data_IF_842028863284
#
_entry.id   IF_842028863284
#
_cell.length_a   1.000
_cell.length_b   1.000
_cell.length_c   1.000
_cell.angle_alpha   90.00
_cell.angle_beta   90.00
_cell.angle_gamma   90.00
#
_symmetry.space_group_name_H-M   'P 1'
#
loop_
_entity.id
_entity.type
_entity.pdbx_description
1 polymer ?
#
# COMPACT_ATOMS: atom_id res chain seq x y z
N UNK A 1 -41.74 31.84 -39.54
CA UNK A 1 -42.46 31.37 -38.37
C UNK A 1 -42.01 29.70 -38.32
N UNK A 2 -41.03 29.67 -37.66
CA UNK A 2 -40.33 28.49 -37.19
C UNK A 2 -39.57 28.28 -36.00
N UNK A 3 -40.21 27.83 -35.08
CA UNK A 3 -40.14 27.32 -34.12
C UNK A 3 -38.69 27.10 -33.49
N UNK A 4 -38.36 27.63 -32.48
CA UNK A 4 -37.01 27.29 -32.01
C UNK A 4 -37.37 26.09 -30.52
N UNK A 5 -37.01 24.86 -30.67
CA UNK A 5 -36.75 24.40 -29.77
C UNK A 5 -36.03 24.43 -28.71
N UNK A 6 -36.34 24.54 -27.56
CA UNK A 6 -35.71 24.45 -25.71
C UNK A 6 -35.33 23.26 -25.75
N UNK A 7 -34.23 22.82 -25.70
CA UNK A 7 -33.28 21.26 -25.09
C UNK A 7 -33.01 22.20 -23.93
N UNK A 8 -33.39 21.37 -22.78
CA UNK A 8 -33.10 21.15 -21.37
C UNK A 8 -31.76 19.97 -21.55
N UNK A 9 -30.72 20.63 -20.42
CA UNK A 9 -29.67 19.88 -20.52
C UNK A 9 -29.59 19.25 -19.34
N UNK A 10 -29.44 17.84 -19.78
CA UNK A 10 -28.99 16.75 -18.26
C UNK A 10 -28.32 17.11 -17.34
N UNK A 11 -28.73 15.99 -16.51
CA UNK A 11 -27.90 16.33 -14.94
C UNK A 11 -25.91 15.90 -15.51
N UNK A 12 -25.90 15.24 -15.94
CA UNK A 12 -24.51 15.00 -16.81
C UNK A 12 -23.85 16.34 -17.13
N UNK A 13 -24.75 17.01 -17.68
CA UNK A 13 -23.73 18.86 -18.35
C UNK A 13 -23.81 20.05 -17.28
N UNK A 14 -24.36 19.65 -15.88
CA UNK A 14 -24.66 20.40 -14.64
C UNK A 14 -23.25 20.27 -13.69
N UNK A 15 -22.98 18.98 -13.66
CA UNK A 15 -21.91 18.17 -13.07
C UNK A 15 -20.66 18.05 -13.77
N UNK A 16 -20.70 18.90 -14.98
CA UNK A 16 -19.52 19.36 -15.97
C UNK A 16 -19.14 20.59 -15.59
N UNK A 17 -20.33 21.67 -15.41
CA UNK A 17 -20.43 23.25 -15.63
C UNK A 17 -20.08 23.41 -13.51
N UNK A 18 -20.13 22.46 -12.51
CA UNK A 18 -19.75 22.95 -11.27
C UNK A 18 -17.99 22.43 -10.89
N UNK A 19 -17.71 21.78 -11.91
CA UNK A 19 -16.41 21.22 -11.51
C UNK A 19 -15.15 22.28 -12.38
N UNK A 20 -15.55 22.78 -13.01
CA UNK A 20 -14.68 24.24 -13.49
C UNK A 20 -13.64 23.76 -14.66
N UNK A 21 -13.34 22.37 -15.08
CA UNK A 21 -12.03 21.50 -15.87
C UNK A 21 -12.41 22.35 -17.39
N UNK A 22 -12.24 23.51 -17.97
CA UNK A 22 -11.54 23.91 -18.80
C UNK A 22 -10.80 23.27 -19.44
N UNK A 23 -11.68 22.23 -20.98
CA UNK A 23 -10.28 21.43 -21.53
C UNK A 23 -9.35 22.34 -22.27
N UNK A 24 -8.51 23.22 -21.92
CA UNK A 24 -7.24 23.83 -22.28
C UNK A 24 -6.60 24.11 -21.03
N UNK A 25 -5.67 23.29 -20.51
CA UNK A 25 -4.39 24.25 -20.42
C UNK A 25 -3.61 22.74 -19.09
N UNK A 26 -3.36 21.62 -20.04
CA UNK A 26 -2.36 20.57 -19.81
C UNK A 26 -1.78 19.67 -21.03
N UNK A 27 -0.91 20.31 -21.40
CA UNK A 27 0.08 19.76 -22.37
C UNK A 27 1.24 20.75 -23.02
N UNK A 28 2.65 20.46 -23.69
CA UNK A 28 3.71 20.85 -23.29
C UNK A 28 4.16 21.73 -22.00
N UNK A 29 5.45 21.64 -21.95
CA UNK A 29 6.84 21.29 -22.76
C UNK A 29 7.69 20.21 -22.01
N UNK A 30 8.04 19.03 -23.32
CA UNK A 30 9.26 18.64 -22.97
C UNK A 30 9.23 18.62 -24.83
N UNK A 31 9.95 19.66 -25.62
CA UNK A 31 10.54 19.82 -26.70
C UNK A 31 12.11 18.92 -26.97
N UNK A 32 12.27 17.66 -27.16
CA UNK A 32 13.32 16.91 -27.30
C UNK A 32 14.07 17.72 -28.06
N UNK A 33 15.38 18.28 -28.28
CA UNK A 33 16.22 19.06 -29.12
C UNK A 33 16.94 17.90 -29.94
N UNK A 34 16.34 17.51 -31.21
CA UNK A 34 17.32 16.43 -32.19
C UNK A 34 17.99 17.78 -33.05
N UNK A 35 19.52 18.12 -33.10
CA UNK A 35 20.33 18.28 -33.83
C UNK A 35 21.00 16.96 -34.33
N UNK A 36 20.83 17.23 -35.70
CA UNK A 36 21.48 16.39 -36.80
C UNK A 36 22.80 16.19 -36.88
N UNK A 37 23.52 15.17 -37.02
CA UNK A 37 24.94 15.50 -37.65
C UNK A 37 25.15 14.44 -38.96
N UNK A 38 26.02 14.73 -39.98
CA UNK A 38 25.53 14.23 -41.20
C UNK A 38 26.78 12.89 -40.75
N UNK A 39 25.98 11.73 -41.96
CA UNK A 39 26.81 10.79 -41.85
C UNK A 39 27.78 10.89 -43.48
N UNK A 40 29.02 10.33 -43.22
CA UNK A 40 29.93 9.84 -43.91
C UNK A 40 30.67 8.64 -43.46
N UNK A 41 31.00 8.15 -44.58
CA UNK A 41 31.64 6.77 -43.84
C UNK A 41 33.09 6.52 -43.76
N UNK A 42 33.83 5.76 -42.77
CA UNK A 42 34.60 5.41 -42.42
C UNK A 42 35.32 4.05 -42.24
N UNK A 43 35.69 3.88 -42.90
CA UNK A 43 36.17 2.06 -42.87
C UNK A 43 37.29 1.52 -41.45
N UNK A 44 37.12 0.32 -41.16
CA UNK A 44 38.20 -0.39 -40.33
C UNK A 44 38.25 -0.22 -39.13
N UNK A 45 37.86 -1.25 -38.31
CA UNK A 45 38.55 -1.86 -36.89
C UNK A 45 38.24 -3.46 -36.39
N UNK A 46 39.04 -4.45 -36.30
CA UNK A 46 39.07 -5.74 -36.25
C UNK A 46 37.29 -6.00 -35.14
N UNK A 47 37.66 -7.52 -34.89
CA UNK A 47 36.48 -7.59 -34.02
C UNK A 47 37.39 -8.28 -33.11
N UNK A 48 37.31 -7.68 -31.53
CA UNK A 48 38.19 -8.62 -30.68
C UNK A 48 37.45 -9.60 -30.03
N UNK A 49 38.44 -10.71 -30.11
CA UNK A 49 37.65 -11.94 -29.52
C UNK A 49 37.23 -12.18 -28.31
N UNK A 50 35.65 -12.49 -27.95
CA UNK A 50 35.16 -12.54 -26.76
C UNK A 50 35.92 -14.22 -26.15
N UNK A 51 36.60 -14.33 -25.38
CA UNK A 51 37.11 -15.65 -24.48
C UNK A 51 35.52 -16.42 -24.43
N UNK A 52 35.38 -17.68 -24.34
CA UNK A 52 34.87 -18.79 -24.39
C UNK A 52 34.54 -18.80 -22.54
N UNK A 53 33.49 -18.00 -21.62
CA UNK A 53 33.62 -18.61 -20.47
C UNK A 53 33.38 -20.07 -19.90
N UNK A 54 34.13 -20.64 -19.56
CA UNK A 54 33.82 -22.31 -19.12
C UNK A 54 32.41 -22.19 -18.83
N UNK A 55 31.30 -23.69 -18.77
CA UNK A 55 30.43 -23.78 -18.02
C UNK A 55 30.66 -24.11 -16.43
N UNK A 56 29.98 -23.42 -15.81
CA UNK A 56 30.08 -23.97 -14.12
C UNK A 56 29.49 -25.75 -14.39
N UNK A 57 30.04 -26.27 -13.64
CA UNK A 57 29.27 -28.21 -13.42
C UNK A 57 28.11 -27.56 -12.86
N UNK A 58 26.87 -28.00 -13.19
CA UNK A 58 25.63 -27.73 -12.62
C UNK A 58 26.31 -29.29 -11.32
N UNK A 59 26.49 -29.34 -10.69
CA UNK A 59 26.30 -29.81 -9.41
C UNK A 59 24.57 -30.07 -9.16
N UNK A 60 24.23 -31.05 -8.83
CA UNK A 60 23.10 -31.89 -8.78
C UNK A 60 22.51 -31.19 -7.09
N UNK A 61 22.09 -30.17 -7.13
CA UNK A 61 21.62 -29.68 -5.85
C UNK A 61 20.54 -30.14 -5.61
N UNK A 62 20.16 -30.23 -4.34
CA UNK A 62 18.41 -30.66 -3.82
C UNK A 62 17.18 -29.30 -4.18
N UNK A 63 16.61 -29.88 -5.02
CA UNK A 63 15.76 -29.07 -5.80
C UNK A 63 15.30 -27.99 -4.73
N UNK A 64 15.55 -26.66 -4.52
CA UNK A 64 15.25 -25.37 -3.56
C UNK A 64 14.00 -25.46 -4.10
N UNK A 65 13.12 -25.61 -3.03
CA UNK A 65 11.33 -24.99 -3.34
C UNK A 65 11.03 -23.84 -4.16
N UNK A 66 10.38 -23.09 -5.05
CA UNK A 66 10.48 -21.97 -5.80
C UNK A 66 9.65 -20.82 -4.65
N UNK A 67 10.57 -19.79 -4.99
CA UNK A 67 10.43 -18.54 -4.27
C UNK A 67 8.92 -17.68 -4.05
N UNK A 68 8.06 -17.56 -2.77
CA UNK A 68 6.83 -16.89 -2.70
C UNK A 68 7.05 -15.53 -3.25
N UNK A 69 8.32 -15.09 -2.88
CA UNK A 69 8.44 -13.40 -2.74
C UNK A 69 9.61 -13.26 -3.63
N UNK A 70 9.53 -13.26 -4.89
CA UNK A 70 10.16 -12.42 -5.79
C UNK A 70 11.27 -11.44 -5.60
N UNK A 71 12.31 -11.61 -6.07
CA UNK A 71 13.39 -11.13 -5.20
C UNK A 71 13.42 -9.13 -5.42
N UNK A 72 12.38 -8.64 -6.61
CA UNK A 72 11.71 -7.39 -6.94
C UNK A 72 10.46 -6.91 -6.72
N UNK A 73 10.60 -7.89 -5.65
CA UNK A 73 8.40 -7.89 -4.87
C UNK A 73 9.05 -7.58 -3.23
N UNK A 74 10.37 -7.49 -2.76
CA UNK A 74 10.61 -7.80 -1.40
C UNK A 74 10.48 -6.39 -1.30
N UNK A 75 9.39 -5.56 -0.38
CA UNK A 75 9.03 -4.21 0.74
C UNK A 75 9.31 -4.33 1.75
N UNK A 76 9.78 -3.24 2.11
CA UNK A 76 9.38 -2.39 3.58
C UNK A 76 8.58 -1.42 3.38
N UNK A 77 7.45 -1.00 4.02
CA UNK A 77 6.52 0.01 4.97
C UNK A 77 7.56 1.19 5.76
N UNK A 78 8.16 2.66 5.56
CA UNK A 78 9.24 3.37 6.24
C UNK A 78 8.65 3.73 7.34
N UNK A 79 7.06 3.33 7.87
CA UNK A 79 6.84 3.06 9.26
C UNK A 79 8.25 2.08 10.08
N UNK A 80 7.99 1.63 9.74
CA UNK A 80 8.94 0.23 10.65
C UNK A 80 10.28 1.34 11.44
N UNK A 81 10.77 2.05 10.36
CA UNK A 81 12.32 2.96 10.32
C UNK A 81 12.24 4.06 10.80
N UNK A 82 10.74 4.75 10.93
CA UNK A 82 10.41 5.89 11.16
C UNK A 82 11.35 6.65 12.26
N UNK A 83 11.70 6.29 13.21
CA UNK A 83 12.68 6.54 13.98
C UNK A 83 14.00 6.83 13.52
N UNK A 84 14.52 6.14 12.71
CA UNK A 84 15.84 6.35 11.53
C UNK A 84 15.31 7.08 10.75
N UNK A 85 14.24 7.23 10.40
CA UNK A 85 14.18 8.70 9.10
C UNK A 85 14.25 9.45 9.82
N UNK A 86 13.44 9.97 10.84
CA UNK A 86 13.29 10.82 11.76
C UNK A 86 14.56 11.66 12.55
N UNK A 87 15.23 10.66 12.73
CA UNK A 87 16.67 10.60 13.67
C UNK A 87 17.62 11.99 13.03
N UNK A 88 18.30 12.69 14.01
CA UNK A 88 19.04 13.99 13.72
C UNK A 88 20.12 12.70 13.59
N UNK A 89 20.82 13.04 11.94
CA UNK A 89 21.78 12.33 11.48
C UNK A 89 23.37 12.99 11.97
N UNK A 90 23.22 14.32 12.98
CA UNK A 90 24.12 14.84 13.56
C UNK A 90 24.32 13.97 15.19
N UNK A 91 23.23 13.18 15.45
CA UNK A 91 23.44 12.66 17.11
C UNK A 91 24.42 10.92 16.87
N UNK A 92 24.36 11.07 15.64
CA UNK A 92 24.81 9.52 15.72
C UNK A 92 25.30 9.12 14.17
N UNK A 93 26.33 7.98 13.92
CA UNK A 93 26.66 7.55 13.05
C UNK A 93 25.99 6.44 12.13
N UNK A 94 24.67 6.07 12.92
CA UNK A 94 23.28 5.26 12.18
C UNK A 94 22.96 5.96 10.89
N UNK A 95 22.33 5.15 9.73
CA UNK A 95 21.71 5.75 8.44
C UNK A 95 20.68 6.44 9.19
N UNK A 96 20.34 7.93 8.94
CA UNK A 96 19.08 8.72 9.70
C UNK A 96 19.21 9.79 8.57
N UNK A 97 18.04 9.87 8.61
CA UNK A 97 17.01 10.77 7.24
C UNK A 97 17.05 9.66 5.87
N UNK A 98 15.86 10.35 5.17
CA UNK A 98 15.41 9.28 3.89
C UNK A 98 16.59 8.57 2.96
N UNK A 99 17.20 9.65 2.73
CA UNK A 99 18.67 9.04 2.02
C UNK A 99 19.78 7.86 2.07
N UNK A 100 20.27 7.81 3.59
CA UNK A 100 20.76 7.49 3.94
C UNK A 100 20.14 6.15 4.59
N UNK A 101 18.72 6.08 5.07
CA UNK A 101 17.50 4.66 4.93
C UNK A 101 17.46 4.46 3.86
N UNK A 102 17.14 4.89 2.65
CA UNK A 102 17.33 4.21 1.64
C UNK A 102 18.58 2.93 1.22
N UNK A 103 19.01 3.81 1.28
CA UNK A 103 21.08 3.43 0.95
C UNK A 103 20.70 2.23 1.75
N UNK A 104 20.78 1.92 3.32
CA UNK A 104 20.91 1.49 4.23
C UNK A 104 19.48 -0.03 4.01
N UNK A 105 18.23 0.30 3.53
CA UNK A 105 17.28 -1.39 2.90
C UNK A 105 17.61 -1.23 1.40
N UNK A 106 18.34 -0.85 0.61
CA UNK A 106 18.68 -1.69 -0.59
C UNK A 106 19.83 -2.29 -0.17
N UNK A 107 20.73 -2.22 0.91
CA UNK A 107 21.84 -2.61 1.55
C UNK A 107 21.11 -4.36 1.54
N UNK A 108 20.49 -3.90 2.77
CA UNK A 108 19.73 -5.33 3.02
C UNK A 108 19.68 -6.30 1.94
N UNK A 109 18.84 -5.47 1.16
CA UNK A 109 18.53 -6.01 -0.53
C UNK A 109 16.75 -5.76 -0.84
N UNK A 110 16.47 -4.87 0.11
CA UNK A 110 14.75 -4.55 -0.28
C UNK A 110 15.04 -3.62 -1.69
N UNK A 111 13.50 -3.70 -2.63
CA UNK A 111 13.77 -3.10 -3.70
C UNK A 111 12.44 -2.29 -4.19
N UNK A 112 11.44 -2.17 -2.98
CA UNK A 112 10.65 -1.27 -3.10
C UNK A 112 10.55 -1.10 -1.57
N UNK A 113 9.77 0.49 -1.68
CA UNK A 113 9.17 0.83 -0.25
C UNK A 113 7.85 1.71 -0.32
N UNK A 114 7.39 1.35 0.72
CA UNK A 114 6.03 2.37 1.22
C UNK A 114 6.38 3.51 2.04
N UNK A 115 5.86 4.42 1.55
CA UNK A 115 5.84 5.84 2.47
C UNK A 115 4.79 6.09 3.75
N UNK A 116 5.24 6.47 4.96
CA UNK A 116 4.80 6.65 5.83
C UNK A 116 4.31 8.09 6.27
N UNK A 117 4.15 8.68 5.52
CA UNK A 117 4.66 10.34 6.18
C UNK A 117 6.01 11.01 4.75
N UNK A 118 6.20 12.01 4.41
CA UNK A 118 7.49 12.72 4.02
C UNK A 118 8.60 13.50 4.45
N UNK A 119 8.00 13.14 6.09
CA UNK A 119 8.78 14.40 7.17
C UNK A 119 10.07 13.39 7.47
N UNK A 120 11.50 14.23 8.02
CA UNK A 120 12.80 13.78 7.99
C UNK A 120 13.00 14.92 9.30
N UNK A 121 14.08 14.21 10.39
CA UNK A 121 14.90 15.82 11.05
C UNK A 121 15.58 16.79 10.05
N UNK A 122 15.41 18.15 10.60
CA UNK A 122 15.43 19.45 9.83
C UNK A 122 17.56 19.42 9.30
N UNK A 123 18.30 18.08 9.81
CA UNK A 123 19.66 18.26 10.03
C UNK A 123 19.80 17.28 8.32
N UNK A 124 18.84 16.82 8.45
CA UNK A 124 18.65 15.66 7.00
C UNK A 124 18.90 16.58 5.77
N UNK A 125 19.54 15.95 4.95
CA UNK A 125 19.83 16.63 3.52
C UNK A 125 17.89 16.75 2.69
N UNK A 126 18.13 17.95 2.61
CA UNK A 126 16.29 18.18 1.71
C UNK A 126 15.48 18.86 2.75
N UNK A 127 15.89 18.62 4.10
CA UNK A 127 15.17 19.47 5.33
C UNK A 127 13.85 18.51 5.89
N UNK A 128 12.99 19.06 6.74
CA UNK A 128 12.33 18.83 7.80
C UNK A 128 11.10 17.95 7.02
N UNK A 129 10.34 18.37 5.92
CA UNK A 129 9.78 18.31 4.69
C UNK A 129 9.75 17.96 3.54
N UNK A 130 9.39 17.20 2.91
CA UNK A 130 9.77 16.54 1.98
C UNK A 130 7.95 16.48 0.94
N UNK A 131 6.92 16.88 1.50
CA UNK A 131 5.37 16.81 0.73
C UNK A 131 5.39 17.91 0.29
N UNK A 132 6.34 18.29 -0.88
CA UNK A 132 6.03 19.37 -1.76
C UNK A 132 7.09 18.80 -3.15
N UNK A 133 6.17 19.51 -4.28
CA UNK A 133 6.69 18.91 -6.09
C UNK A 133 8.40 18.47 -5.93
N UNK A 134 8.60 20.35 -5.13
CA UNK A 134 10.58 19.14 -5.06
C UNK A 134 10.99 18.58 -4.39
N UNK A 135 9.98 18.03 -3.34
CA UNK A 135 10.74 17.10 -2.24
C UNK A 135 10.20 16.05 -2.64
N UNK A 136 9.35 15.88 -3.45
CA UNK A 136 9.21 14.93 -4.45
C UNK A 136 10.07 14.31 -5.22
N UNK A 137 10.55 15.44 -6.08
CA UNK A 137 11.52 15.04 -6.98
C UNK A 137 12.84 14.76 -6.01
N UNK A 138 13.22 15.02 -5.06
CA UNK A 138 14.64 14.55 -4.37
C UNK A 138 14.47 13.38 -4.05
N UNK A 139 13.42 13.06 -3.12
CA UNK A 139 12.98 11.28 -2.56
C UNK A 139 13.43 10.52 -4.20
N UNK A 140 12.24 10.46 -5.24
CA UNK A 140 12.53 10.30 -6.07
C UNK A 140 13.92 9.91 -6.71
N UNK A 141 14.81 11.09 -6.67
CA UNK A 141 16.50 10.90 -7.45
C UNK A 141 17.15 9.66 -6.09
N UNK A 142 16.80 10.02 -4.81
CA UNK A 142 17.34 9.10 -3.93
C UNK A 142 17.27 7.51 -4.50
N UNK A 143 15.74 7.06 -4.52
CA UNK A 143 15.02 6.30 -4.79
C UNK A 143 15.86 5.06 -5.93
N UNK A 144 15.24 6.21 -7.24
CA UNK A 144 16.28 5.77 -8.18
C UNK A 144 18.04 5.46 -7.80
N UNK A 145 19.19 6.06 -7.65
CA UNK A 145 20.15 6.10 -6.89
C UNK A 145 20.25 5.08 -6.24
N UNK A 146 19.58 4.27 -5.74
CA UNK A 146 19.64 3.15 -4.58
C UNK A 146 18.85 1.56 -5.17
N UNK A 147 18.27 1.64 -6.43
CA UNK A 147 17.56 0.90 -6.99
C UNK A 147 16.26 0.52 -5.99
N UNK A 148 15.94 1.42 -6.05
CA UNK A 148 14.27 1.22 -5.33
C UNK A 148 13.43 1.84 -5.53
N UNK A 149 12.11 1.32 -5.55
CA UNK A 149 10.81 1.86 -5.66
C UNK A 149 9.66 2.24 -5.01
N UNK A 150 9.01 3.25 -4.98
CA UNK A 150 7.93 3.53 -4.32
C UNK A 150 6.87 2.39 -4.96
N UNK A 151 6.31 1.81 -3.71
CA UNK A 151 4.97 1.20 -4.06
C UNK A 151 3.49 1.52 -3.74
N UNK A 152 3.67 2.28 -2.57
CA UNK A 152 2.55 2.52 -1.65
C UNK A 152 2.57 3.77 -0.68
N UNK A 153 1.75 4.32 -0.33
CA UNK A 153 2.04 5.30 1.01
C UNK A 153 0.68 5.09 2.07
N UNK A 154 0.97 5.60 3.22
CA UNK A 154 -0.03 5.97 4.48
C UNK A 154 -0.08 7.16 3.95
N UNK A 155 -0.42 7.73 2.88
CA UNK A 155 -1.10 8.86 2.65
C UNK A 155 -2.77 10.06 2.81
N UNK A 156 -2.44 10.91 2.44
CA UNK A 156 -4.04 11.74 3.11
C UNK A 156 -5.06 10.93 2.14
N UNK A 157 -5.84 10.99 2.98
CA UNK A 157 -7.32 10.63 2.16
C UNK A 157 -8.52 11.81 2.93
N UNK A 158 -8.98 12.54 2.51
CA UNK A 158 -10.09 13.52 2.87
C UNK A 158 -10.91 12.61 3.96
N UNK A 159 -11.23 14.19 5.02
CA UNK A 159 -11.97 13.36 6.14
C UNK A 159 -13.33 12.98 5.91
N UNK A 160 -14.16 14.72 5.07
CA UNK A 160 -14.89 15.06 5.22
C UNK A 160 -16.17 14.22 4.20
N UNK A 161 -17.34 14.26 4.06
CA UNK A 161 -18.19 13.35 2.90
C UNK A 161 -19.51 14.09 3.10
N UNK A 162 -20.30 15.56 1.83
CA UNK A 162 -19.21 15.77 0.62
C UNK A 162 -17.99 16.20 0.61
N UNK A 163 -17.36 15.98 -0.19
CA UNK A 163 -16.19 16.61 -0.33
C UNK A 163 -16.09 17.96 -0.75
N UNK A 164 -15.29 18.98 0.21
CA UNK A 164 -15.39 20.02 -0.32
C UNK A 164 -14.18 20.55 -1.42
N UNK A 165 -13.74 21.82 -1.89
CA UNK A 165 -13.24 22.20 -2.44
C UNK A 165 -11.53 22.16 -2.45
N UNK A 166 -10.78 22.22 -1.03
CA UNK A 166 -10.25 21.76 -0.50
C UNK A 166 -9.45 20.95 -0.01
N UNK A 167 -10.48 19.87 0.48
CA UNK A 167 -10.31 18.08 0.28
C UNK A 167 -10.00 17.58 -1.16
N UNK A 168 -10.55 18.31 -2.01
CA UNK A 168 -9.95 17.68 -3.31
C UNK A 168 -8.97 18.24 -3.96
N UNK A 169 -8.74 19.84 -3.55
CA UNK A 169 -7.39 20.11 -3.63
C UNK A 169 -5.88 19.26 -3.36
N UNK A 170 -6.49 19.17 -2.17
CA UNK A 170 -5.42 18.16 -0.90
C UNK A 170 -4.49 17.19 -1.66
N UNK A 171 -6.36 16.31 -2.32
CA UNK A 171 -6.44 14.94 -2.34
C UNK A 171 -5.21 14.85 -4.01
N UNK A 172 -5.43 15.74 -4.72
CA UNK A 172 -4.98 16.14 -5.88
C UNK A 172 -3.32 16.16 -6.01
N UNK A 173 -2.64 17.29 -4.82
CA UNK A 173 -1.72 17.08 -4.63
C UNK A 173 -0.91 15.97 -4.22
N UNK A 174 -1.86 14.96 -3.55
CA UNK A 174 -0.98 13.64 -3.40
C UNK A 174 -0.89 13.12 -4.05
N UNK A 175 -1.98 13.08 -4.99
CA UNK A 175 -1.69 12.56 -6.40
C UNK A 175 -0.64 12.43 -7.12
N UNK A 176 -0.13 14.30 -7.02
CA UNK A 176 0.80 14.65 -8.42
C UNK A 176 2.11 13.95 -7.61
N UNK A 177 2.05 14.28 -6.32
CA UNK A 177 3.68 13.69 -5.67
C UNK A 177 3.66 12.37 -5.74
N UNK A 178 2.63 11.12 -5.56
CA UNK A 178 2.83 10.05 -5.77
C UNK A 178 2.94 9.60 -7.22
N UNK A 179 2.52 10.33 -8.10
CA UNK A 179 3.12 10.44 -9.83
C UNK A 179 4.45 10.53 -9.93
N UNK A 180 4.85 11.86 -8.86
CA UNK A 180 6.45 12.11 -9.15
C UNK A 180 7.45 10.83 -8.45
N UNK A 181 6.65 10.77 -7.57
CA UNK A 181 7.58 9.30 -6.86
C UNK A 181 7.86 7.76 -7.55
N UNK A 182 6.77 8.10 -8.84
CA UNK A 182 6.24 6.67 -9.52
C UNK A 182 5.86 5.42 -8.69
N UNK A 183 4.81 5.99 -7.76
CA UNK A 183 3.96 5.19 -7.23
C UNK A 183 2.84 4.39 -8.13
N UNK A 184 2.63 3.11 -8.22
CA UNK A 184 1.52 2.85 -8.44
C UNK A 184 0.68 2.42 -7.32
N UNK A 185 0.41 3.01 -6.65
CA UNK A 185 -0.74 2.79 -5.73
C UNK A 185 -0.46 4.29 -4.43
N UNK A 186 -1.46 4.64 -4.18
CA UNK A 186 -1.64 5.57 -2.65
C UNK A 186 -3.11 5.55 -2.01
N UNK A 187 -2.53 5.55 -0.89
CA UNK A 187 -3.49 5.16 0.44
C UNK A 187 -3.53 5.87 1.13
N UNK A 188 -4.16 4.96 2.53
CA UNK A 188 -3.96 5.45 3.73
C UNK A 188 -3.74 4.26 4.59
N UNK A 189 -3.23 4.33 6.14
CA UNK A 189 -2.85 3.21 7.35
C UNK A 189 -4.36 3.40 7.69
N UNK A 190 -5.46 3.45 7.40
CA UNK A 190 -6.74 3.15 7.82
C UNK A 190 -7.91 2.42 7.07
N UNK A 191 -8.68 2.28 8.15
CA UNK A 191 -10.07 1.58 7.21
C UNK A 191 -11.26 2.72 6.69
N UNK A 192 -11.87 1.79 5.70
CA UNK A 192 -12.60 2.94 4.89
C UNK A 192 -13.18 3.80 6.25
N UNK A 193 -14.08 3.21 7.26
CA UNK A 193 -14.78 3.75 8.28
C UNK A 193 -14.77 3.14 9.13
N UNK A 194 -15.10 3.55 11.01
CA UNK A 194 -14.76 2.97 12.25
C UNK A 194 -15.86 2.58 12.42
N UNK A 195 -16.70 2.66 11.60
CA UNK A 195 -18.30 2.31 11.79
C UNK A 195 -18.47 0.55 12.03
N UNK A 196 -19.55 0.50 12.91
CA UNK A 196 -19.62 -0.88 12.51
C UNK A 196 -21.01 -1.16 12.01
N UNK A 197 -21.91 -0.63 11.32
CA UNK A 197 -23.28 -0.37 10.80
C UNK A 197 -22.77 -0.16 9.26
N UNK A 198 -24.16 -0.99 8.54
CA UNK A 198 -23.71 -1.36 7.13
C UNK A 198 -24.00 0.38 6.29
N UNK A 199 -25.03 0.98 6.97
CA UNK A 199 -25.37 2.69 6.52
C UNK A 199 -24.10 3.30 6.39
N UNK A 200 -23.21 3.18 6.96
CA UNK A 200 -21.75 4.33 7.48
C UNK A 200 -20.74 3.41 6.33
N UNK A 201 -20.84 1.92 6.08
CA UNK A 201 -19.96 1.62 4.80
C UNK A 201 -20.51 2.16 3.68
N UNK A 202 -21.77 2.24 3.79
CA UNK A 202 -22.80 2.27 2.27
C UNK A 202 -21.79 4.38 2.07
N UNK A 203 -21.94 5.04 2.87
CA UNK A 203 -21.56 6.08 3.11
C UNK A 203 -19.80 6.17 2.48
N UNK A 204 -19.12 5.12 2.79
CA UNK A 204 -17.70 5.30 2.85
C UNK A 204 -17.49 4.62 2.13
N UNK A 205 -18.39 3.57 0.99
CA UNK A 205 -18.51 3.17 -0.35
C UNK A 205 -18.41 4.06 -1.59
N UNK A 206 -19.84 5.23 -1.54
CA UNK A 206 -19.66 6.03 -2.36
C UNK A 206 -18.44 6.95 -2.35
N UNK A 207 -17.97 7.62 -1.02
CA UNK A 207 -16.50 8.43 -1.10
C UNK A 207 -15.61 7.41 -1.97
N UNK A 208 -15.50 6.58 -1.44
CA UNK A 208 -14.02 5.71 -1.97
C UNK A 208 -14.19 5.51 -3.40
N UNK A 209 -15.26 5.15 -4.27
CA UNK A 209 -15.53 5.10 -5.05
C UNK A 209 -15.40 5.98 -6.11
N UNK A 210 -15.77 7.26 -5.50
CA UNK A 210 -15.74 8.82 -6.57
C UNK A 210 -14.29 9.05 -6.03
N UNK A 211 -13.42 9.15 -4.99
CA UNK A 211 -11.85 8.90 -4.75
C UNK A 211 -11.60 8.49 -6.07
N UNK A 212 -11.49 7.05 -5.99
CA UNK A 212 -10.81 5.85 -6.58
C UNK A 212 -11.20 6.74 -8.77
N UNK A 213 -12.38 7.07 -8.78
CA UNK A 213 -12.07 7.74 -9.93
C UNK A 213 -11.51 9.11 -10.40
N UNK A 214 -10.91 9.58 -9.19
CA UNK A 214 -10.37 10.47 -9.52
C UNK A 214 -8.60 10.00 -9.52
N UNK A 215 -8.12 9.53 -8.67
CA UNK A 215 -7.21 8.90 -8.31
C UNK A 215 -6.71 7.90 -10.33
N UNK A 216 -7.11 6.95 -9.99
CA UNK A 216 -7.50 6.14 -11.52
C UNK A 216 -7.27 7.68 -12.83
N UNK A 217 -8.22 8.69 -12.60
CA UNK A 217 -7.65 9.72 -13.78
C UNK A 217 -6.54 9.96 -13.96
N UNK A 218 -5.57 10.34 -12.48
CA UNK A 218 -3.90 10.54 -12.46
C UNK A 218 -3.20 8.83 -12.69
N UNK A 219 -3.79 7.68 -13.48
CA UNK A 219 -3.16 6.61 -13.11
C UNK A 219 -2.83 5.85 -12.22
N UNK A 220 -3.07 6.52 -10.66
CA UNK A 220 -2.60 5.52 -9.57
C UNK A 220 -4.28 4.64 -9.02
N UNK A 221 -3.55 3.49 -8.24
CA UNK A 221 -4.93 2.63 -7.87
C UNK A 221 -5.07 3.02 -5.98
N UNK A 222 -6.00 3.30 -6.17
CA UNK A 222 -6.19 4.07 -4.64
C UNK A 222 -6.79 2.89 -3.59
N UNK A 223 -6.09 2.74 -2.33
CA UNK A 223 -6.25 1.67 -1.64
C UNK A 223 -6.53 2.20 -0.03
N UNK A 224 -7.13 1.27 0.71
CA UNK A 224 -6.85 1.24 2.31
C UNK A 224 -6.04 0.28 2.68
N UNK A 225 -5.61 0.53 3.67
CA UNK A 225 -4.83 -0.66 4.43
C UNK A 225 -5.68 -0.86 5.94
N UNK A 226 -6.18 -2.39 5.85
CA UNK A 226 -7.18 -2.69 6.91
C UNK A 226 -6.54 -3.43 8.40
N UNK A 227 -6.93 -2.88 9.23
CA UNK A 227 -6.35 -3.82 10.51
C UNK A 227 -7.42 -4.73 11.27
N UNK A 228 -7.68 -5.29 12.19
CA UNK A 228 -8.02 -6.50 12.70
C UNK A 228 -10.06 -5.87 12.75
N UNK A 229 -10.47 -4.76 12.80
CA UNK A 229 -11.50 -4.00 13.06
C UNK A 229 -12.35 -3.98 11.68
N UNK A 230 -11.94 -3.78 11.46
CA UNK A 230 -12.48 -4.00 9.43
C UNK A 230 -13.21 -5.31 8.92
N UNK A 231 -12.03 -6.47 9.85
CA UNK A 231 -13.03 -8.03 9.60
C UNK A 231 -13.71 -8.12 10.76
N UNK A 232 -14.07 -7.39 11.29
CA UNK A 232 -14.98 -7.48 12.34
C UNK A 232 -16.84 -7.87 11.68
N UNK A 233 -17.44 -8.63 12.20
CA UNK A 233 -19.22 -8.67 11.23
C UNK A 233 -19.56 -7.34 11.55
N UNK A 234 -20.63 -7.44 9.98
CA UNK A 234 -21.24 -5.95 9.92
C UNK A 234 -22.33 -6.45 10.72
N UNK A 235 -23.02 -5.11 11.62
CA UNK A 235 -24.45 -4.81 11.79
C UNK A 235 -25.00 -4.25 11.03
N UNK A 236 -26.14 -5.06 10.04
CA UNK A 236 -26.96 -5.11 9.33
C UNK A 236 -28.10 -5.15 9.30
N UNK A 237 -28.33 -5.97 10.87
CA UNK A 237 -29.91 -6.03 10.96
C UNK A 237 -30.27 -6.30 12.59
N UNK A 238 -31.63 -7.08 12.51
CA UNK A 238 -32.28 -7.11 14.02
C UNK A 238 -32.50 -6.22 14.45
N UNK A 239 -33.13 -6.58 15.64
CA UNK A 239 -33.88 -5.17 16.79
C UNK A 239 -32.90 -4.44 16.39
N UNK A 240 -33.70 -2.78 16.85
CA UNK A 240 -33.31 -1.43 16.34
C UNK A 240 -32.69 -1.13 18.13
N UNK A 241 -31.17 -0.50 18.30
CA UNK A 241 -31.27 0.26 19.87
C UNK A 241 -31.85 1.34 19.76
N UNK A 242 -31.48 2.15 21.01
CA UNK A 242 -32.35 3.02 21.47
C UNK A 242 -31.66 4.56 20.17
N UNK A 243 -30.83 4.38 19.14
CA UNK A 243 -30.94 5.55 18.26
C UNK A 243 -31.27 4.91 16.93
N UNK A 244 -31.95 3.85 17.16
CA UNK A 244 -32.74 3.10 15.89
C UNK A 244 -31.29 2.38 15.15
N UNK A 245 -30.37 2.36 15.35
CA UNK A 245 -29.31 1.63 14.89
C UNK A 245 -29.21 0.09 14.66
N UNK A 246 -28.97 -1.32 13.78
CA UNK A 246 -29.16 -2.45 13.86
C UNK A 246 -28.25 -3.22 14.72
N UNK A 247 -29.01 -4.14 15.56
CA UNK A 247 -28.04 -4.58 16.64
C UNK A 247 -27.38 -5.77 16.52
N UNK A 248 -27.62 -6.81 15.52
CA UNK A 248 -27.30 -7.92 14.76
C UNK A 248 -26.52 -8.42 13.90
N UNK A 249 -25.65 -9.09 13.37
CA UNK A 249 -25.04 -9.30 11.86
C UNK A 249 -26.15 -10.64 10.96
N UNK A 250 -25.50 -10.01 9.96
CA UNK A 250 -26.19 -11.54 8.88
C UNK A 250 -24.93 -12.53 8.36
N UNK A 251 -23.45 -12.10 9.46
CA UNK A 251 -22.68 -13.12 9.18
C UNK A 251 -21.70 -12.56 8.04
N UNK A 252 -21.53 -11.27 7.87
CA UNK A 252 -20.71 -10.69 6.60
C UNK A 252 -20.09 -9.68 7.63
N UNK A 253 -18.89 -9.88 7.18
CA UNK A 253 -17.45 -9.15 7.80
C UNK A 253 -18.08 -7.62 7.16
N UNK A 254 -17.27 -6.73 7.96
CA UNK A 254 -17.36 -4.85 7.60
C UNK A 254 -16.47 -4.63 6.23
N UNK A 255 -15.40 -5.22 5.80
CA UNK A 255 -14.61 -5.44 4.80
C UNK A 255 -15.21 -6.21 3.57
N UNK A 256 -15.89 -7.05 3.78
CA UNK A 256 -16.36 -8.27 2.65
C UNK A 256 -17.39 -7.09 2.25
N UNK A 257 -18.13 -6.95 2.72
CA UNK A 257 -19.44 -5.87 2.63
C UNK A 257 -18.71 -4.83 1.74
N UNK A 258 -18.15 -4.33 2.15
CA UNK A 258 -17.48 -2.58 1.51
C UNK A 258 -16.56 -3.28 0.03
N UNK A 259 -15.73 -4.45 -0.40
CA UNK A 259 -15.37 -5.29 -1.18
C UNK A 259 -16.87 -5.43 -2.78
N UNK A 260 -18.03 -5.90 -1.87
CA UNK A 260 -18.94 -5.83 -2.79
C UNK A 260 -19.98 -4.80 -2.91
N UNK A 261 -19.72 -3.86 -2.51
CA UNK A 261 -20.00 -2.46 -2.99
C UNK A 261 -19.14 -1.12 -3.47
N UNK A 262 -17.90 -1.37 -3.82
CA UNK A 262 -17.05 -0.82 -4.12
C UNK A 262 -16.18 -1.65 -5.36
N UNK A 263 -16.66 -0.43 -6.78
CA UNK A 263 -16.50 -0.66 -7.54
C UNK A 263 -14.76 -1.37 -8.03
N UNK A 264 -14.27 -2.69 -8.64
CA UNK A 264 -13.53 -3.49 -8.52
C UNK A 264 -12.41 -2.78 -9.25
N UNK A 265 -12.70 -1.76 -10.22
CA UNK A 265 -11.33 -1.42 -10.66
C UNK A 265 -11.24 0.12 -10.26
N UNK A 266 -11.44 0.72 -9.12
CA UNK A 266 -11.58 2.08 -8.79
C UNK A 266 -10.94 2.08 -7.13
N UNK A 267 -11.50 1.42 -6.79
CA UNK A 267 -11.15 0.79 -5.50
C UNK A 267 -9.92 0.02 -4.44
N UNK A 268 -8.56 -0.35 -4.49
CA UNK A 268 -7.94 -1.35 -4.16
C UNK A 268 -7.38 -1.94 -2.64
N UNK A 269 -7.34 -2.83 -2.36
CA UNK A 269 -6.75 -3.24 -0.56
C UNK A 269 -5.49 -3.41 -0.41
N UNK A 270 -4.40 -2.99 0.80
CA UNK A 270 -4.19 -3.21 1.24
C UNK A 270 -4.17 -4.36 2.55
N UNK A 271 -3.87 -5.71 2.62
CA UNK A 271 -4.08 -6.48 3.37
C UNK A 271 -3.08 -6.57 4.69
N UNK A 272 -3.03 -5.98 5.63
CA UNK A 272 -2.26 -6.69 6.76
C UNK A 272 -2.76 -8.08 7.39
N UNK A 273 -1.33 -8.65 7.27
CA UNK A 273 -1.44 -10.58 7.57
C UNK A 273 -1.32 -10.83 8.67
N UNK A 274 -1.13 -9.65 9.32
CA UNK A 274 -0.84 -9.71 10.56
C UNK A 274 -2.37 -9.38 11.41
N UNK A 275 -3.09 -8.20 11.47
CA UNK A 275 -4.20 -7.94 11.98
C UNK A 275 -5.42 -8.63 10.90
N UNK A 276 -5.22 -9.79 10.27
CA UNK A 276 -5.90 -10.78 9.73
C UNK A 276 -6.31 -12.14 10.73
N UNK A 277 -5.14 -12.05 11.44
CA UNK A 277 -4.66 -13.25 11.81
C UNK A 277 -5.31 -12.78 13.42
N UNK A 278 -4.82 -11.60 13.67
CA UNK A 278 -5.74 -10.82 15.16
C UNK A 278 -7.46 -11.12 14.93
N UNK A 279 -7.81 -10.47 13.96
CA UNK A 279 -9.00 -10.46 13.82
C UNK A 279 -9.96 -12.15 13.33
N UNK A 280 -9.07 -12.79 13.24
CA UNK A 280 -9.11 -14.53 13.35
C UNK A 280 -9.20 -15.18 14.67
N UNK A 281 -8.37 -13.93 15.51
CA UNK A 281 -8.48 -14.55 17.40
C UNK A 281 -10.02 -13.62 17.29
N UNK A 282 -10.21 -12.72 17.27
CA UNK A 282 -11.05 -11.85 18.03
C UNK A 282 -12.45 -12.07 17.53
N UNK A 283 -12.68 -12.10 16.30
CA UNK A 283 -14.21 -12.06 15.84
C UNK A 283 -14.44 -12.99 15.10
N UNK A 284 -14.21 -13.98 15.64
CA UNK A 284 -14.61 -15.84 15.34
C UNK A 284 -16.44 -16.17 15.61
N UNK A 285 -16.97 -15.14 16.51
CA UNK A 285 -18.68 -15.43 16.72
C UNK A 285 -19.57 -13.97 16.38
N UNK A 286 -20.74 -14.31 16.65
CA UNK A 286 -21.47 -13.02 16.00
C UNK A 286 -22.93 -13.46 16.44
N UNK A 287 -23.50 -12.20 16.86
CA UNK A 287 -25.25 -12.55 16.85
C UNK A 287 -25.84 -12.17 15.19
N UNK A 288 -26.89 -13.72 15.61
CA UNK A 288 -27.33 -13.66 14.02
C UNK A 288 -28.61 -12.97 14.49
N UNK A 289 -29.68 -12.24 13.47
CA UNK A 289 -30.95 -11.79 13.07
C UNK A 289 -31.36 -12.22 13.72
N UNK A 290 -31.76 -13.94 14.31
CA UNK A 290 -32.93 -14.36 14.65
C UNK A 290 -32.47 -14.69 16.56
N UNK A 291 -31.45 -13.87 16.56
CA UNK A 291 -30.40 -13.53 18.30
C UNK A 291 -29.68 -14.89 18.77
N UNK A 292 -29.44 -15.90 17.58
CA UNK A 292 -28.64 -17.07 17.96
C UNK A 292 -27.13 -16.42 17.88
N UNK A 293 -26.23 -17.26 18.53
CA UNK A 293 -25.09 -16.66 18.94
C UNK A 293 -24.64 -17.93 17.40
N UNK A 294 -23.66 -17.35 16.27
CA UNK A 294 -22.78 -18.18 15.36
C UNK A 294 -21.11 -17.96 15.81
N UNK A 295 -20.77 -18.79 15.31
CA UNK A 295 -19.18 -19.05 14.69
C UNK A 295 -19.29 -19.05 13.23
N UNK A 296 -18.35 -18.31 12.78
CA UNK A 296 -17.42 -18.32 11.58
C UNK A 296 -16.09 -17.44 11.26
N UNK A 297 -15.06 -18.28 11.45
CA UNK A 297 -13.35 -18.08 12.11
C UNK A 297 -13.36 -17.18 10.06
N UNK A 298 -12.35 -16.20 10.47
CA UNK A 298 -12.37 -15.55 9.13
C UNK A 298 -10.48 -16.62 8.72
N UNK A 299 -11.02 -16.52 7.25
CA UNK A 299 -9.83 -16.52 6.31
C UNK A 299 -9.50 -15.82 5.72
N UNK A 300 -7.89 -15.46 6.11
CA UNK A 300 -7.30 -14.05 5.40
C UNK A 300 -6.89 -14.97 3.70
N UNK A 301 -6.43 -15.71 4.07
CA UNK A 301 -6.03 -16.34 2.07
C UNK A 301 -6.81 -16.53 1.67
N UNK A 302 -8.18 -16.63 1.91
CA UNK A 302 -9.62 -17.35 1.47
C UNK A 302 -9.88 -15.95 0.80
N UNK A 303 -10.17 -14.98 1.52
CA UNK A 303 -10.69 -13.56 1.33
C UNK A 303 -9.57 -12.95 -0.05
N UNK A 304 -8.53 -12.83 0.56
CA UNK A 304 -7.53 -12.41 -0.81
C UNK A 304 -7.78 -13.21 -2.06
N UNK A 305 -7.99 -14.59 -2.15
CA UNK A 305 -7.90 -15.59 -3.54
C UNK A 305 -9.28 -15.02 -4.08
N UNK A 306 -10.43 -14.72 -3.58
CA UNK A 306 -11.89 -14.60 -4.11
C UNK A 306 -11.48 -13.09 -4.63
N UNK A 307 -10.44 -12.32 -4.21
CA UNK A 307 -10.47 -10.57 -4.76
C UNK A 307 -9.16 -10.08 -4.89
N UNK A 308 -8.49 -11.71 -5.74
CA UNK A 308 -7.10 -11.35 -5.58
C UNK A 308 -6.27 -10.27 -6.62
N UNK A 309 -6.66 -9.68 -7.84
CA UNK A 309 -6.24 -8.41 -8.41
C UNK A 309 -7.16 -6.88 -7.62
N UNK A 310 -7.86 -7.26 -6.51
CA UNK A 310 -7.76 -6.31 -5.57
C UNK A 310 -6.82 -5.79 -4.43
N UNK A 311 -5.87 -6.53 -4.13
CA UNK A 311 -5.27 -6.73 -3.56
C UNK A 311 -3.45 -6.63 -3.74
N UNK A 312 -2.98 -5.93 -4.41
CA UNK A 312 -1.92 -5.72 -4.79
C UNK A 312 -0.90 -5.59 -3.83
N UNK A 313 -1.25 -4.84 -2.72
CA UNK A 313 -0.04 -4.81 -1.18
C UNK A 313 -0.50 -5.80 -0.19
N UNK A 314 0.35 -6.09 0.22
CA UNK A 314 0.56 -6.74 1.75
C UNK A 314 1.29 -5.91 2.65
N UNK A 315 1.24 -5.71 4.07
CA UNK A 315 1.99 -5.95 5.37
C UNK A 315 2.26 -7.01 5.79
N UNK A 316 3.07 -7.48 6.11
CA UNK A 316 4.14 -8.70 6.16
C UNK A 316 4.54 -7.95 7.87
N UNK A 317 3.58 -8.11 8.69
CA UNK A 317 4.32 -8.28 9.77
C UNK A 317 3.73 -9.73 11.05
N UNK A 318 4.49 -10.09 11.94
CA UNK A 318 4.73 -11.37 12.66
C UNK A 318 4.35 -10.94 14.08
N UNK A 319 3.66 -12.18 14.95
CA UNK A 319 3.20 -12.35 15.66
C UNK A 319 3.56 -13.83 16.88
N UNK A 320 3.92 -14.29 18.01
CA UNK A 320 3.73 -14.79 18.78
C UNK A 320 2.44 -15.09 19.22
N UNK A 321 2.06 -16.27 19.73
CA UNK A 321 0.54 -16.41 20.12
C UNK A 321 0.40 -15.63 21.73
N UNK A 322 -0.41 -14.61 22.26
CA UNK A 322 -0.56 -14.30 23.42
C UNK A 322 -1.99 -14.07 23.64
N UNK A 323 -2.45 -15.03 24.68
CA UNK A 323 -4.07 -14.87 24.61
C UNK A 323 -4.38 -14.20 26.01
N UNK A 324 -3.45 -13.62 26.59
CA UNK A 324 -3.62 -12.88 27.71
C UNK A 324 -3.75 -11.24 27.37
N UNK A 325 -3.46 -10.78 26.09
CA UNK A 325 -3.67 -9.78 25.72
C UNK A 325 -5.24 -9.70 24.80
N UNK A 326 -5.88 -8.42 24.67
CA UNK A 326 -7.02 -8.63 23.66
C UNK A 326 -6.94 -8.87 22.16
N UNK A 327 -5.82 -9.04 22.05
CA UNK A 327 -5.40 -9.33 20.42
C UNK A 327 -4.83 -10.41 20.09
N UNK A 328 -4.88 -11.28 20.91
CA UNK A 328 -4.09 -12.87 20.93
C UNK A 328 -2.70 -13.04 20.08
N UNK A 329 -2.22 -11.79 20.46
CA UNK A 329 -0.54 -11.76 19.28
C UNK A 329 0.27 -10.85 20.39
N UNK A 330 1.59 -11.15 20.32
CA UNK A 330 2.14 -9.88 20.94
C UNK A 330 3.47 -9.95 19.30
N UNK A 331 3.59 -8.64 18.93
CA UNK A 331 4.16 -8.44 17.49
C UNK A 331 5.78 -8.40 17.89
N UNK A 332 6.27 -9.26 17.02
CA UNK A 332 7.83 -9.45 16.93
C UNK A 332 7.95 -9.36 15.63
N UNK A 333 9.62 -9.52 15.56
CA UNK A 333 10.26 -8.93 13.88
C UNK A 333 9.61 -10.51 12.88
N UNK A 334 9.23 -9.48 11.80
CA UNK A 334 8.80 -10.70 10.54
C UNK A 334 9.73 -11.53 10.28
N UNK A 335 8.50 -13.33 10.64
CA UNK A 335 9.24 -14.10 10.23
C UNK A 335 10.13 -15.11 11.57
N UNK A 336 10.18 -14.20 12.82
CA UNK A 336 10.22 -14.92 13.84
C UNK A 336 8.93 -15.44 15.02
N UNK A 337 7.54 -15.13 14.23
CA UNK A 337 6.39 -15.15 15.33
C UNK A 337 6.17 -16.76 14.45
N UNK A 338 4.35 -17.14 14.57
CA UNK A 338 3.77 -18.17 14.21
C UNK A 338 2.58 -17.92 12.93
N UNK A 339 2.74 -16.73 12.64
CA UNK A 339 1.73 -16.96 11.32
C UNK A 339 2.85 -17.27 9.96
N UNK A 340 1.64 -18.68 9.71
CA UNK A 340 2.02 -19.38 8.47
C UNK A 340 2.21 -18.46 6.69
N UNK A 341 3.00 -17.89 6.66
CA UNK A 341 3.12 -17.05 5.62
C UNK A 341 3.53 -17.95 4.04
N UNK A 342 4.26 -19.21 4.40
CA UNK A 342 4.31 -20.43 3.68
C UNK A 342 3.33 -20.52 3.14
N UNK A 343 1.88 -20.72 3.51
CA UNK A 343 0.81 -21.31 3.37
C UNK A 343 0.03 -20.12 2.85
N UNK A 344 0.01 -18.84 3.29
CA UNK A 344 -0.68 -17.87 3.04
C UNK A 344 -0.02 -17.23 1.52
N UNK A 345 1.01 -17.11 1.08
CA UNK A 345 1.38 -17.03 0.32
C UNK A 345 1.40 -18.03 -1.28
N UNK A 346 1.45 -19.21 -0.78
CA UNK A 346 1.16 -20.54 -1.43
C UNK A 346 -0.61 -20.27 -1.63
N UNK A 347 -1.19 -20.09 -1.03
CA UNK A 347 -3.06 -20.04 -1.80
C UNK A 347 -3.31 -18.86 -2.39
N UNK A 348 -2.14 -17.78 -2.09
CA UNK A 348 -3.07 -16.88 -2.65
C UNK A 348 -2.42 -16.43 -4.18
N UNK A 349 -1.09 -17.18 -4.42
CA UNK A 349 -0.55 -16.93 -5.76
C UNK A 349 -0.19 -16.14 -6.16
N UNK A 350 0.23 -15.54 -7.27
CA UNK A 350 -0.02 -14.23 -8.12
C UNK A 350 1.36 -13.75 -7.66
N UNK A 351 2.75 -13.92 -7.14
CA UNK A 351 3.46 -13.79 -6.65
C UNK A 351 4.03 -12.54 -7.50
N UNK A 352 4.25 -12.27 -8.38
CA UNK A 352 4.46 -11.39 -9.76
C UNK A 352 3.66 -9.87 -9.60
N UNK A 353 2.51 -10.70 -9.19
CA UNK A 353 1.39 -9.43 -9.01
C UNK A 353 1.30 -8.54 -7.89
N UNK A 354 1.40 -9.50 -6.59
CA UNK A 354 1.55 -8.78 -5.29
C UNK A 354 2.79 -7.99 -4.90
N UNK A 355 2.87 -7.26 -3.64
CA UNK A 355 4.00 -6.48 -2.94
C UNK A 355 4.15 -6.41 -2.02
N UNK A 356 4.20 -7.74 -0.98
CA UNK A 356 4.53 -7.34 0.02
C UNK A 356 5.87 -6.60 1.03
N UNK A 357 5.29 -5.65 1.74
CA UNK A 357 6.10 -5.02 2.64
C UNK A 357 5.71 -5.10 4.10
N UNK A 358 7.37 -5.60 4.32
CA UNK A 358 7.89 -5.46 5.90
C UNK A 358 7.08 -4.97 6.51
N UNK A 359 6.24 -4.96 7.60
CA UNK A 359 6.04 -4.13 8.98
C UNK A 359 6.36 -4.33 10.10
N UNK A 360 7.02 -3.67 10.98
CA UNK A 360 6.73 -3.95 12.34
C UNK A 360 6.52 -2.92 13.07
N UNK A 361 5.27 -2.88 13.95
CA UNK A 361 4.77 -1.40 14.71
C UNK A 361 5.57 -0.85 15.92
N UNK A 362 6.04 -1.81 16.57
CA UNK A 362 6.99 -1.43 17.99
C UNK A 362 8.26 -1.79 17.51
N UNK A 363 8.96 -1.34 16.33
CA UNK A 363 10.16 -1.71 16.19
C UNK A 363 11.15 -0.59 16.73
N UNK A 364 10.78 0.47 16.47
CA UNK A 364 11.41 1.78 17.50
C UNK A 364 11.82 1.19 18.72
N UNK A 365 13.06 1.88 19.36
CA UNK A 365 13.09 1.99 20.67
C UNK A 365 14.11 2.92 21.54
N UNK A 366 13.31 3.38 22.38
CA UNK A 366 14.30 4.64 23.11
C UNK A 366 15.77 4.29 23.99
N UNK A 367 15.99 3.01 24.37
CA UNK A 367 17.38 2.17 24.59
C UNK A 367 18.14 1.70 23.36
N UNK A 368 17.88 1.11 22.12
CA UNK A 368 18.44 0.66 21.47
C UNK A 368 17.98 1.63 20.02
N UNK A 369 19.05 2.58 19.38
CA UNK A 369 18.77 3.45 18.17
C UNK A 369 18.96 2.58 16.93
N UNK A 370 19.19 1.38 17.40
CA UNK A 370 19.76 0.32 15.61
C UNK A 370 18.41 -0.40 15.67
N UNK A 371 17.81 -0.50 16.72
CA UNK A 371 16.47 -1.49 16.79
C UNK A 371 15.71 -1.76 15.40
N UNK A 372 15.36 -0.81 15.18
CA UNK A 372 14.43 -0.73 14.10
C UNK A 372 14.93 -0.99 12.64
N UNK A 373 16.23 -0.63 12.30
CA UNK A 373 17.26 -1.27 11.07
C UNK A 373 17.83 -2.78 11.46
N UNK A 374 17.71 -3.12 12.86
CA UNK A 374 17.87 -4.75 13.09
C UNK A 374 16.36 -5.61 12.49
N UNK A 375 15.48 -4.96 12.92
CA UNK A 375 14.46 -5.57 12.29
C UNK A 375 13.86 -5.52 11.51
N UNK A 376 14.36 -4.72 10.73
CA UNK A 376 14.28 -4.44 9.00
C UNK A 376 15.08 -5.25 7.98
N UNK A 377 16.36 -5.50 9.19
CA UNK A 377 16.99 -6.20 8.50
C UNK A 377 16.61 -8.00 8.82
N UNK A 378 15.93 -8.37 9.92
CA UNK A 378 15.44 -9.60 10.02
C UNK A 378 14.39 -9.74 9.11
N UNK A 379 14.03 -9.22 9.20
CA UNK A 379 12.48 -9.30 8.12
C UNK A 379 13.00 -9.68 6.79
N UNK A 380 14.03 -8.62 6.26
CA UNK A 380 14.05 -9.03 4.55
C UNK A 380 14.57 -10.42 4.54
N UNK A 381 15.39 -10.55 5.57
CA UNK A 381 15.84 -11.97 5.38
C UNK A 381 15.04 -13.83 5.54
N UNK A 382 13.83 -13.15 6.49
CA UNK A 382 12.58 -14.26 6.38
C UNK A 382 12.04 -14.15 5.59
N UNK A 383 11.88 -12.72 4.73
CA UNK A 383 10.95 -12.96 3.77
C UNK A 383 11.45 -13.61 2.31
N UNK A 384 12.57 -13.18 2.15
CA UNK A 384 13.66 -13.56 1.22
C UNK A 384 14.04 -15.17 1.57
N UNK A 385 13.74 -15.88 2.32
CA UNK A 385 13.48 -17.12 2.64
C UNK A 385 12.44 -17.91 2.12
N UNK A 386 11.58 -17.38 2.27
CA UNK A 386 9.94 -18.09 1.96
C UNK A 386 10.20 -18.91 0.95
N UNK A 387 9.98 -20.29 1.00
CA UNK A 387 9.89 -20.97 -0.49
C UNK A 387 8.11 -21.87 -0.54
N UNK A 388 7.93 -22.58 -1.37
CA UNK A 388 6.78 -23.52 -1.61
C UNK A 388 7.90 -24.64 -1.75
N UNK A 389 7.23 -26.16 -1.13
CA UNK A 389 7.77 -27.48 -1.52
C UNK A 389 7.49 -27.02 -2.71
#
# INVERSE_FOLDING_TARGET
>A
MHPTDNGTAGPDELLRRSLGVGRRRFLSTCTAVAAGAVAAPVLGAAPSFAAPATPASKGKGKAKGHELVPADKRGIILYTVRDATGRDPLSTTLPSGFRAVFQQLARFGYRQVEFAGYGQHANAPGGADLETVQGAQLLRRWLDEYGLRAQGNHGFIPGSWPLTTADLDTFKKHLEIANILGMDHMGTGNDPTGSAYRADWDVAAEKWNTLGRIARSAGIKLYTHNHDAAYDFLLDGGPLDAQGRPTRSSGIRKLEYFLSVTDPKLVWLEMDIYWAHVAQYKFHTYTAHDGSGREKVFDPAGLVTRHNKRYPLFHAKDGVVNTTNGQGYDMVPFGTGVIDYTTFFSRVGDRNYHNPMVEQDNAPSSTDPAQSLTHARIGYQNLAALRCK
#
